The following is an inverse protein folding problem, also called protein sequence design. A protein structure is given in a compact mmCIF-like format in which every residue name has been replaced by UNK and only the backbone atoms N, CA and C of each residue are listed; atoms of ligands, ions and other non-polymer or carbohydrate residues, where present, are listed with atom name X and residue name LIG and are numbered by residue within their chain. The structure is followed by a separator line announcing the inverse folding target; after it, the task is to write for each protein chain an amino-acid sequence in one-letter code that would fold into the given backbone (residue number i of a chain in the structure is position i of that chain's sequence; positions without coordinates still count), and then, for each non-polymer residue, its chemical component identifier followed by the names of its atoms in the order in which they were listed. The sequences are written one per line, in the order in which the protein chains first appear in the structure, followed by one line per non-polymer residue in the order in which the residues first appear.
data_IF_295720122709
#
_entry.id   IF_295720122709
#
_cell.length_a   1.000
_cell.length_b   1.000
_cell.length_c   1.000
_cell.angle_alpha   90.00
_cell.angle_beta   90.00
_cell.angle_gamma   90.00
#
_symmetry.space_group_name_H-M   'P 1'
#
loop_
_entity.id
_entity.type
_entity.pdbx_description
1 polymer ?
#
# COMPACT_ATOMS: atom_id res chain seq x y z
N UNK A 1 -78.52 -38.80 -29.12
CA UNK A 1 -76.65 -38.84 -29.89
C UNK A 1 -75.82 -38.55 -28.32
N UNK A 2 -75.36 -39.28 -27.99
CA UNK A 2 -74.04 -39.17 -26.72
C UNK A 2 -73.16 -38.62 -27.35
N UNK A 3 -72.76 -37.44 -26.54
CA UNK A 3 -71.55 -36.55 -26.93
C UNK A 3 -70.28 -37.32 -25.98
N UNK A 4 -69.49 -37.64 -27.17
CA UNK A 4 -68.60 -38.53 -26.78
C UNK A 4 -67.43 -37.66 -25.95
N UNK A 5 -66.96 -38.51 -24.60
CA UNK A 5 -66.13 -38.00 -23.87
C UNK A 5 -64.77 -38.09 -24.45
N UNK A 6 -64.34 -36.80 -25.10
CA UNK A 6 -62.44 -37.32 -25.46
C UNK A 6 -61.79 -37.36 -23.93
N UNK A 7 -60.91 -38.82 -24.12
CA UNK A 7 -59.47 -38.75 -23.70
C UNK A 7 -59.13 -38.23 -23.66
N UNK A 8 -58.37 -37.78 -22.44
CA UNK A 8 -57.50 -36.93 -22.05
C UNK A 8 -56.12 -37.63 -22.08
N UNK A 9 -54.98 -37.15 -23.01
CA UNK A 9 -54.08 -38.02 -23.23
C UNK A 9 -52.54 -38.30 -22.38
N UNK A 10 -52.36 -39.00 -21.51
CA UNK A 10 -51.78 -38.87 -20.51
C UNK A 10 -50.03 -38.96 -20.80
N UNK A 11 -49.59 -38.41 -22.04
CA UNK A 11 -48.31 -38.41 -22.28
C UNK A 11 -47.89 -36.95 -22.92
N UNK A 12 -48.77 -35.81 -22.52
CA UNK A 12 -48.45 -34.53 -23.26
C UNK A 12 -47.27 -33.68 -22.41
N UNK A 13 -46.26 -33.45 -23.09
CA UNK A 13 -45.27 -32.82 -22.49
C UNK A 13 -45.42 -31.23 -21.44
N UNK A 14 -45.06 -31.28 -20.46
CA UNK A 14 -46.12 -30.23 -19.89
C UNK A 14 -45.49 -28.76 -20.20
N UNK A 15 -47.18 -28.00 -20.37
CA UNK A 15 -46.74 -26.59 -21.15
C UNK A 15 -46.80 -25.59 -20.32
N UNK A 16 -45.26 -25.78 -19.62
CA UNK A 16 -44.97 -24.42 -18.76
C UNK A 16 -44.00 -23.50 -19.77
N UNK A 17 -43.81 -22.29 -19.20
CA UNK A 17 -43.01 -21.43 -19.88
C UNK A 17 -41.25 -22.15 -19.84
N UNK A 18 -41.27 -22.44 -18.70
CA UNK A 18 -39.86 -23.52 -18.42
C UNK A 18 -39.36 -24.96 -19.58
N UNK A 19 -40.56 -25.56 -19.51
CA UNK A 19 -40.19 -26.52 -20.23
C UNK A 19 -40.48 -26.36 -21.90
N UNK A 20 -41.50 -25.15 -22.03
CA UNK A 20 -41.37 -25.22 -23.42
C UNK A 20 -40.26 -24.22 -24.05
N UNK A 21 -39.33 -23.66 -23.23
CA UNK A 21 -38.34 -22.70 -23.67
C UNK A 21 -38.78 -21.57 -23.80
N UNK A 22 -39.85 -20.61 -23.16
CA UNK A 22 -40.94 -19.22 -23.69
C UNK A 22 -40.48 -18.62 -22.57
N UNK A 23 -39.30 -18.50 -21.46
CA UNK A 23 -38.93 -17.85 -20.47
C UNK A 23 -38.89 -16.61 -21.36
N UNK A 24 -39.55 -15.34 -20.71
CA UNK A 24 -38.98 -14.17 -21.05
C UNK A 24 -37.34 -13.74 -21.20
N UNK A 25 -36.91 -13.57 -22.57
CA UNK A 25 -35.57 -13.32 -22.42
C UNK A 25 -35.42 -12.05 -23.13
N UNK A 26 -34.17 -11.37 -22.47
CA UNK A 26 -33.37 -10.31 -23.31
C UNK A 26 -32.72 -10.56 -24.50
N UNK A 27 -32.73 -10.53 -25.96
CA UNK A 27 -31.88 -11.13 -26.87
C UNK A 27 -31.61 -9.72 -27.32
N UNK A 28 -30.15 -9.24 -26.84
CA UNK A 28 -30.02 -8.00 -27.36
C UNK A 28 -29.27 -8.33 -28.82
N UNK A 29 -29.37 -8.21 -30.20
CA UNK A 29 -28.67 -7.86 -31.41
C UNK A 29 -27.71 -6.88 -31.38
N UNK A 30 -26.48 -7.14 -31.35
CA UNK A 30 -24.91 -5.77 -31.58
C UNK A 30 -25.59 -5.41 -32.94
N UNK A 31 -26.49 -5.11 -33.32
CA UNK A 31 -26.38 -3.86 -34.78
C UNK A 31 -25.31 -2.94 -34.46
N UNK A 32 -24.88 -2.31 -35.62
CA UNK A 32 -24.19 -1.10 -35.93
C UNK A 32 -24.89 0.08 -35.06
N UNK A 33 -26.03 0.05 -35.13
CA UNK A 33 -26.57 1.23 -34.57
C UNK A 33 -26.86 1.60 -33.45
N UNK A 34 -26.70 0.13 -32.55
CA UNK A 34 -26.28 -0.02 -30.75
C UNK A 34 -24.71 -0.12 -30.40
N UNK A 35 -23.84 -0.57 -31.55
CA UNK A 35 -22.84 -0.77 -31.18
C UNK A 35 -22.16 0.43 -31.04
N UNK A 36 -22.24 1.21 -32.35
CA UNK A 36 -21.41 2.37 -32.72
C UNK A 36 -21.87 3.52 -32.03
N UNK A 37 -22.95 3.96 -31.25
CA UNK A 37 -22.91 4.84 -30.11
C UNK A 37 -21.89 4.38 -28.98
N UNK A 38 -22.46 3.11 -28.60
CA UNK A 38 -21.67 2.27 -27.29
C UNK A 38 -20.16 2.93 -27.51
N UNK A 39 -19.32 2.67 -29.02
CA UNK A 39 -18.08 2.79 -28.37
C UNK A 39 -17.44 4.07 -28.22
N UNK A 40 -18.42 5.25 -28.96
CA UNK A 40 -18.15 6.76 -28.97
C UNK A 40 -18.21 6.89 -27.18
N UNK A 41 -19.75 6.65 -27.19
CA UNK A 41 -20.28 6.96 -25.58
C UNK A 41 -18.90 6.64 -24.34
N UNK A 42 -18.54 5.22 -24.45
CA UNK A 42 -17.56 4.50 -23.31
C UNK A 42 -16.32 5.36 -23.90
N UNK A 43 -15.63 5.51 -24.92
CA UNK A 43 -14.21 6.42 -25.51
C UNK A 43 -14.42 7.66 -24.90
N UNK A 44 -15.65 8.30 -24.96
CA UNK A 44 -15.64 10.37 -24.60
C UNK A 44 -15.11 10.15 -23.21
N UNK A 45 -16.31 8.78 -22.20
CA UNK A 45 -16.20 8.79 -20.63
C UNK A 45 -14.65 8.31 -20.53
N UNK A 46 -14.24 7.06 -21.34
CA UNK A 46 -12.65 7.02 -20.75
C UNK A 46 -11.94 8.12 -20.86
N UNK A 47 -12.01 8.90 -22.11
CA UNK A 47 -11.01 9.95 -22.03
C UNK A 47 -11.64 11.03 -21.10
N UNK A 48 -12.93 11.24 -20.46
CA UNK A 48 -12.93 12.53 -19.24
C UNK A 48 -12.26 11.43 -18.13
N UNK A 49 -12.43 10.34 -17.79
CA UNK A 49 -11.94 10.38 -16.61
C UNK A 49 -10.21 9.85 -17.03
N UNK A 50 -9.88 9.68 -18.01
CA UNK A 50 -8.76 9.25 -17.82
C UNK A 50 -7.85 11.16 -17.16
N UNK A 51 -8.21 12.38 -18.34
CA UNK A 51 -8.01 12.99 -18.17
C UNK A 51 -8.11 13.80 -16.93
N UNK A 52 -8.93 13.13 -16.02
CA UNK A 52 -9.38 14.16 -14.82
C UNK A 52 -8.06 13.38 -13.98
N UNK A 53 -8.01 12.04 -13.96
CA UNK A 53 -7.29 11.13 -13.55
C UNK A 53 -5.56 11.08 -13.84
N UNK A 54 -5.38 11.42 -14.47
CA UNK A 54 -4.05 12.38 -15.08
C UNK A 54 -3.90 13.65 -14.22
N UNK A 55 -4.71 14.77 -14.46
CA UNK A 55 -4.58 15.71 -13.60
C UNK A 55 -4.83 15.79 -11.81
N UNK A 56 -5.42 15.34 -11.66
CA UNK A 56 -5.08 14.67 -9.78
C UNK A 56 -4.21 14.08 -9.35
N UNK A 57 -3.20 13.65 -10.91
CA UNK A 57 -2.11 12.41 -9.93
C UNK A 57 -0.53 13.93 -10.53
N UNK A 58 -1.00 14.95 -11.24
CA UNK A 58 0.19 15.91 -11.34
C UNK A 58 0.07 16.81 -10.74
N UNK A 59 -0.91 17.21 -9.78
CA UNK A 59 -1.04 17.72 -8.75
C UNK A 59 -0.52 17.96 -7.71
N UNK A 60 -0.09 16.69 -7.36
CA UNK A 60 0.43 15.83 -6.11
C UNK A 60 1.99 16.45 -6.32
N UNK A 61 2.83 16.73 -4.89
CA UNK A 61 4.10 17.16 -4.90
C UNK A 61 4.62 16.22 -4.16
N UNK A 62 5.83 15.80 -4.80
CA UNK A 62 6.58 14.13 -4.23
C UNK A 62 8.13 14.85 -4.55
N UNK A 63 8.73 14.37 -3.35
CA UNK A 63 10.45 14.34 -3.60
C UNK A 63 10.82 13.51 -2.69
N UNK A 64 11.81 13.04 -3.59
CA UNK A 64 12.30 11.62 -3.30
C UNK A 64 14.01 12.09 -2.98
N UNK A 65 14.36 11.44 -1.81
CA UNK A 65 15.97 12.01 -0.85
C UNK A 65 16.22 10.46 -1.14
N UNK A 66 17.45 10.51 -1.74
CA UNK A 66 18.59 9.14 -1.88
C UNK A 66 19.16 9.03 -0.04
N UNK A 67 19.17 8.50 0.82
CA UNK A 67 20.43 8.42 1.53
C UNK A 67 20.92 7.11 1.70
N UNK A 68 20.69 6.30 0.69
CA UNK A 68 22.04 4.69 0.70
C UNK A 68 23.07 5.14 1.24
N UNK A 69 24.20 6.26 0.83
CA UNK A 69 25.04 6.45 1.19
C UNK A 69 26.08 6.22 0.12
N UNK A 70 25.85 6.19 -1.29
CA UNK A 70 26.72 5.56 -2.43
C UNK A 70 27.83 6.49 -2.40
N UNK A 71 28.85 6.18 -3.24
CA UNK A 71 30.25 6.56 -3.47
C UNK A 71 29.92 8.20 -4.58
N UNK A 72 30.20 9.21 -3.76
CA UNK A 72 30.20 10.22 -4.68
C UNK A 72 28.65 11.12 -4.17
N UNK A 73 27.91 10.85 -3.49
CA UNK A 73 26.45 11.33 -3.45
C UNK A 73 26.28 12.72 -3.29
N UNK A 74 27.55 13.33 -2.58
CA UNK A 74 27.54 14.50 -2.32
C UNK A 74 27.19 14.77 -0.30
N UNK A 75 26.99 13.66 0.45
CA UNK A 75 26.40 13.71 1.96
C UNK A 75 26.93 12.68 2.84
N UNK A 76 26.84 12.77 4.00
CA UNK A 76 27.51 12.21 5.02
C UNK A 76 27.39 10.95 5.28
N UNK A 77 25.80 10.61 5.03
CA UNK A 77 25.75 8.64 4.86
C UNK A 77 26.08 8.13 4.26
N UNK A 78 27.37 8.41 3.32
CA UNK A 78 28.29 7.26 3.21
C UNK A 78 29.32 6.41 3.64
N UNK A 79 29.25 7.68 5.03
CA UNK A 79 30.27 7.16 6.04
C UNK A 79 29.36 6.29 6.86
N UNK A 80 28.02 6.26 7.14
CA UNK A 80 26.87 5.71 7.78
C UNK A 80 26.85 4.12 6.90
N UNK A 81 27.09 4.07 5.66
CA UNK A 81 26.31 3.04 4.98
C UNK A 81 27.89 2.24 4.98
N UNK A 82 29.03 2.56 5.63
CA UNK A 82 30.49 1.88 5.51
C UNK A 82 30.60 1.39 6.98
N UNK A 83 30.16 2.58 7.83
CA UNK A 83 29.92 1.55 9.41
C UNK A 83 29.40 0.90 9.82
N UNK A 84 27.81 0.82 9.27
CA UNK A 84 26.69 -0.29 8.97
C UNK A 84 27.38 -1.77 8.83
N UNK A 85 27.81 -1.56 7.71
CA UNK A 85 28.57 -2.53 7.25
C UNK A 85 29.64 -2.94 8.05
N UNK A 86 30.58 -2.67 9.03
CA UNK A 86 31.44 -3.04 9.49
C UNK A 86 30.67 -3.19 11.19
N UNK A 87 29.54 -3.29 11.16
CA UNK A 87 28.55 -3.69 12.36
C UNK A 87 28.50 -2.74 13.63
N UNK A 88 29.70 -1.16 13.15
CA UNK A 88 29.52 -0.23 14.32
C UNK A 88 27.82 0.59 14.19
N UNK A 89 27.33 0.35 15.22
CA UNK A 89 26.13 1.11 15.93
C UNK A 89 26.15 2.37 16.30
N UNK A 90 25.05 3.27 15.56
CA UNK A 90 25.03 4.86 15.97
C UNK A 90 25.43 5.68 15.41
N UNK A 91 25.25 5.59 13.71
CA UNK A 91 25.81 6.66 13.12
C UNK A 91 24.46 7.35 12.27
N UNK A 92 24.69 9.09 12.78
CA UNK A 92 24.09 9.81 12.35
C UNK A 92 24.07 10.74 11.06
N UNK A 93 23.41 10.77 10.04
CA UNK A 93 23.82 11.28 8.70
C UNK A 93 22.45 12.63 8.50
N UNK A 94 22.75 13.49 7.79
CA UNK A 94 22.49 14.89 7.60
C UNK A 94 22.52 14.90 5.99
N UNK A 95 20.69 15.29 5.18
CA UNK A 95 20.28 15.72 4.15
C UNK A 95 20.11 17.17 4.58
N UNK A 96 20.59 18.01 3.18
CA UNK A 96 20.40 19.62 3.30
C UNK A 96 19.41 19.15 1.68
N UNK A 97 17.88 20.17 1.94
CA UNK A 97 17.28 20.03 0.85
C UNK A 97 16.35 21.19 0.83
N UNK A 98 16.08 21.50 -0.58
CA UNK A 98 15.09 23.21 -0.95
C UNK A 98 13.97 22.55 -1.50
N UNK A 99 12.85 23.20 -0.64
CA UNK A 99 11.58 23.00 -1.79
C UNK A 99 11.62 23.84 -2.31
N UNK A 100 11.41 23.89 -4.18
CA UNK A 100 11.29 24.67 -4.80
C UNK A 100 9.71 25.74 -4.73
N UNK A 101 8.73 24.78 -4.03
CA UNK A 101 7.29 25.19 -3.87
C UNK A 101 7.18 25.06 -2.82
N UNK A 102 5.39 25.08 -2.56
CA UNK A 102 5.19 24.97 -0.87
C UNK A 102 4.15 23.56 -1.20
N UNK A 103 4.38 22.55 -0.51
CA UNK A 103 3.76 21.13 -0.26
C UNK A 103 2.43 21.22 -0.18
N UNK A 104 1.49 21.57 -0.47
CA UNK A 104 0.51 21.51 0.74
C UNK A 104 -0.30 20.52 1.80
N UNK A 105 -0.81 20.71 2.67
CA UNK A 105 -0.86 19.93 3.74
C UNK A 105 -2.35 18.85 3.14
N UNK A 106 -2.24 17.72 3.70
CA UNK A 106 -1.48 17.11 4.81
C UNK A 106 -0.29 16.29 4.12
N UNK A 107 1.21 16.23 4.49
CA UNK A 107 2.37 15.82 3.73
C UNK A 107 2.46 14.26 4.72
N UNK A 108 2.94 13.38 3.91
CA UNK A 108 3.10 12.04 4.48
C UNK A 108 4.47 12.39 4.09
N UNK A 109 5.29 11.76 5.00
CA UNK A 109 6.77 10.92 4.85
C UNK A 109 6.79 9.68 4.73
N UNK A 110 7.46 9.12 4.09
CA UNK A 110 7.75 7.76 3.71
C UNK A 110 8.84 7.33 3.55
N UNK A 111 9.54 6.02 4.06
CA UNK A 111 10.44 5.56 3.86
C UNK A 111 10.41 4.47 2.72
N UNK A 112 11.49 4.58 1.40
CA UNK A 112 11.38 3.45 0.86
C UNK A 112 12.30 3.00 0.58
N UNK A 113 12.33 1.40 0.40
CA UNK A 113 13.27 0.21 0.13
C UNK A 113 13.13 -0.76 -1.17
N UNK A 114 14.41 -0.54 -1.67
CA UNK A 114 14.53 -1.19 -2.96
C UNK A 114 15.69 -2.56 -2.57
N UNK A 115 15.09 -3.49 -3.58
CA UNK A 115 15.54 -4.73 -3.84
C UNK A 115 15.34 -5.91 -2.03
N UNK A 116 14.41 -5.45 -1.62
CA UNK A 116 14.00 -6.44 -0.27
C UNK A 116 12.48 -6.81 -0.88
N UNK A 117 12.81 -8.43 -0.55
CA UNK A 117 11.68 -9.54 -1.00
C UNK A 117 10.70 -9.51 0.18
N UNK A 118 9.89 -8.74 0.61
CA UNK A 118 8.55 -8.90 1.66
C UNK A 118 7.95 -10.30 1.00
N UNK A 119 7.50 -10.41 -0.33
CA UNK A 119 7.04 -11.34 -1.34
C UNK A 119 7.08 -12.54 -1.25
N UNK A 120 8.68 -12.89 -0.93
CA UNK A 120 9.05 -14.32 -0.03
C UNK A 120 8.09 -15.30 -0.32
N UNK A 121 7.73 -16.24 -0.52
CA UNK A 121 6.80 -17.19 0.83
C UNK A 121 7.08 -17.23 2.19
N UNK A 122 8.41 -17.66 2.40
CA UNK A 122 8.98 -18.26 3.60
C UNK A 122 9.09 -16.72 4.69
N UNK A 123 9.29 -15.91 4.02
CA UNK A 123 9.15 -14.99 4.81
C UNK A 123 7.68 -14.21 5.04
N UNK A 124 6.86 -14.06 3.81
CA UNK A 124 5.28 -13.73 3.82
C UNK A 124 4.72 -14.23 5.18
N UNK A 125 5.01 -16.11 5.14
CA UNK A 125 3.93 -17.02 6.02
C UNK A 125 5.13 -17.11 7.24
N UNK A 126 5.96 -15.84 7.68
CA UNK A 126 6.96 -16.33 8.95
C UNK A 126 6.39 -15.04 9.91
N UNK A 127 4.72 -15.46 10.52
CA UNK A 127 4.33 -15.20 11.58
C UNK A 127 3.26 -15.58 12.07
N UNK A 128 2.98 -15.35 13.25
CA UNK A 128 1.95 -15.79 14.46
C UNK A 128 1.02 -14.85 14.47
N UNK A 129 -0.17 -15.03 13.86
CA UNK A 129 -1.35 -14.06 13.61
C UNK A 129 -2.00 -14.26 15.63
N UNK A 130 -2.00 -15.73 16.33
CA UNK A 130 -2.66 -15.83 17.13
C UNK A 130 -1.63 -14.67 18.10
N UNK A 131 -0.43 -14.99 18.46
CA UNK A 131 0.58 -13.70 19.20
C UNK A 131 -0.01 -12.78 18.81
N UNK A 132 0.13 -12.30 17.49
CA UNK A 132 -0.04 -10.46 17.23
C UNK A 132 -1.28 -10.03 17.67
N UNK A 133 -2.42 -10.85 17.66
CA UNK A 133 -4.21 -10.46 18.69
C UNK A 133 -3.78 -10.43 20.01
N UNK A 134 -2.55 -11.18 20.62
CA UNK A 134 -2.21 -10.68 22.45
C UNK A 134 -3.03 -12.55 23.12
N UNK A 135 -3.12 -13.23 21.79
CA UNK A 135 -3.65 -14.55 22.57
C UNK A 135 -2.45 -15.15 23.46
N UNK A 136 -2.44 -15.42 24.61
CA UNK A 136 -1.69 -16.11 25.39
C UNK A 136 -1.15 -17.62 25.09
N UNK A 137 -1.79 -18.12 24.56
CA UNK A 137 -1.54 -19.37 23.95
C UNK A 137 -0.51 -19.26 22.87
N UNK A 138 -0.60 -18.06 21.95
CA UNK A 138 0.34 -17.70 20.91
C UNK A 138 1.69 -17.33 21.27
N UNK A 139 1.57 -16.69 22.45
CA UNK A 139 3.10 -16.04 23.23
C UNK A 139 4.00 -17.03 23.93
N UNK A 140 3.44 -18.32 24.10
CA UNK A 140 3.86 -19.46 25.18
C UNK A 140 4.34 -20.51 24.11
N UNK A 141 3.46 -20.66 22.85
CA UNK A 141 3.89 -21.61 21.58
C UNK A 141 4.07 -21.37 21.02
N UNK A 142 4.59 -20.16 20.20
CA UNK A 142 4.11 -19.97 18.90
C UNK A 142 4.14 -20.40 17.53
N UNK A 143 3.66 -20.52 16.63
CA UNK A 143 3.43 -21.17 15.16
C UNK A 143 4.58 -21.64 14.89
N UNK A 144 4.55 -22.77 14.57
CA UNK A 144 5.72 -23.71 13.47
C UNK A 144 6.54 -22.63 12.34
N UNK A 145 4.67 -22.01 11.69
CA UNK A 145 6.14 -20.96 10.86
C UNK A 145 6.54 -19.82 10.63
N UNK A 146 6.78 -19.83 12.27
CA UNK A 146 7.89 -18.58 12.50
C UNK A 146 9.06 -18.62 12.53
N UNK A 147 9.58 -20.49 12.04
CA UNK A 147 10.95 -21.02 12.29
C UNK A 147 12.10 -20.40 10.72
N UNK A 148 12.71 -19.84 11.78
CA UNK A 148 13.81 -19.96 12.96
C UNK A 148 13.77 -19.28 13.85
N UNK A 149 12.64 -18.23 13.56
CA UNK A 149 12.42 -17.21 14.58
C UNK A 149 11.46 -17.38 15.46
N UNK A 150 11.10 -18.40 16.00
CA UNK A 150 10.38 -19.04 17.13
C UNK A 150 10.57 -18.80 18.17
N UNK A 151 11.69 -19.78 18.76
CA UNK A 151 12.63 -19.62 19.48
C UNK A 151 13.90 -19.12 19.69
N UNK A 152 14.27 -18.33 20.43
CA UNK A 152 16.00 -18.67 21.10
C UNK A 152 16.64 -19.97 20.60
N UNK A 153 18.22 -19.78 21.27
CA UNK A 153 19.06 -20.84 21.21
C UNK A 153 18.66 -21.93 23.06
N UNK A 154 17.79 -20.85 23.78
CA UNK A 154 18.04 -21.61 24.94
C UNK A 154 16.54 -22.04 25.06
N UNK A 155 15.66 -22.03 23.86
CA UNK A 155 14.34 -22.40 23.74
C UNK A 155 13.14 -21.52 24.28
N UNK A 156 13.21 -20.20 24.75
CA UNK A 156 12.52 -19.21 24.95
C UNK A 156 11.85 -18.57 23.78
N UNK A 157 10.35 -18.77 23.80
CA UNK A 157 9.76 -18.24 22.90
C UNK A 157 9.89 -16.87 22.66
N UNK A 158 10.19 -16.32 21.01
CA UNK A 158 10.42 -14.91 20.66
C UNK A 158 8.86 -14.46 20.43
N UNK A 159 8.72 -12.97 21.14
CA UNK A 159 7.41 -12.75 20.99
C UNK A 159 8.02 -11.15 20.19
N UNK A 160 7.44 -10.30 19.17
CA UNK A 160 7.03 -11.14 18.34
C UNK A 160 7.55 -12.16 17.19
N UNK A 161 7.00 -13.38 17.14
CA UNK A 161 8.25 -14.13 16.25
C UNK A 161 7.95 -14.28 14.91
N UNK A 162 8.88 -14.86 14.25
CA UNK A 162 8.88 -15.10 12.84
C UNK A 162 9.90 -14.22 11.90
N UNK A 163 10.05 -13.44 10.73
CA UNK A 163 11.35 -13.59 10.36
C UNK A 163 10.48 -11.78 9.47
N UNK A 164 9.42 -11.50 9.39
CA UNK A 164 8.60 -10.10 9.02
C UNK A 164 9.03 -9.61 10.28
N UNK A 165 9.01 -9.36 11.75
CA UNK A 165 8.80 -9.24 12.70
C UNK A 165 10.48 -9.09 12.96
N UNK A 166 11.00 -9.96 13.14
CA UNK A 166 12.59 -10.01 13.46
C UNK A 166 13.67 -8.71 12.41
N UNK A 167 13.08 -8.29 11.12
CA UNK A 167 13.23 -7.78 9.94
C UNK A 167 13.35 -5.99 10.31
N UNK A 168 12.43 -6.10 11.34
CA UNK A 168 11.98 -4.67 11.71
C UNK A 168 12.96 -3.06 10.99
N UNK A 169 12.46 -2.22 10.46
CA UNK A 169 12.53 -1.42 9.83
C UNK A 169 12.91 -0.05 10.86
N UNK A 170 14.27 0.28 11.20
CA UNK A 170 14.62 0.89 12.52
C UNK A 170 16.18 2.10 12.25
N UNK A 171 15.25 2.55 11.15
CA UNK A 171 16.29 4.27 11.26
C UNK A 171 14.65 5.08 11.68
N UNK A 172 15.66 6.33 12.04
CA UNK A 172 14.57 7.45 12.74
C UNK A 172 15.10 8.32 11.94
N UNK A 173 13.87 9.37 11.74
CA UNK A 173 13.98 10.78 11.27
C UNK A 173 13.72 12.08 11.76
N UNK A 174 14.47 12.81 11.82
CA UNK A 174 14.34 14.20 12.53
C UNK A 174 14.28 15.07 11.57
N UNK A 175 13.34 15.70 11.02
CA UNK A 175 13.27 16.92 10.13
C UNK A 175 12.91 18.53 10.60
N UNK A 176 14.02 19.17 10.46
CA UNK A 176 14.00 20.27 10.73
C UNK A 176 13.87 21.78 9.13
N UNK A 177 13.26 22.87 9.35
CA UNK A 177 13.14 24.03 8.66
C UNK A 177 13.83 24.97 8.92
N UNK A 178 14.49 25.60 8.08
CA UNK A 178 15.12 26.78 8.15
C UNK A 178 14.36 27.58 8.34
N UNK A 179 14.35 28.73 9.80
CA UNK A 179 13.24 30.05 9.66
C UNK A 179 14.45 31.12 9.74
N UNK A 180 14.86 32.63 9.69
CA UNK A 180 15.53 33.07 10.13
C UNK A 180 17.00 32.90 10.69
N UNK A 181 17.60 31.94 9.64
CA UNK A 181 19.07 31.36 9.49
C UNK A 181 19.14 30.55 10.52
N UNK A 182 17.99 29.85 11.47
CA UNK A 182 17.79 28.93 12.57
C UNK A 182 17.01 28.27 12.26
N UNK A 183 17.42 26.60 12.64
CA UNK A 183 16.47 25.23 12.28
C UNK A 183 15.60 24.91 12.93
N UNK A 184 14.44 25.24 12.84
CA UNK A 184 12.82 24.36 13.88
C UNK A 184 12.63 23.28 13.75
N UNK A 185 13.00 22.78 14.38
CA UNK A 185 11.86 20.89 14.29
C UNK A 185 10.36 21.45 13.69
N UNK A 186 10.26 20.49 12.78
CA UNK A 186 9.11 20.22 11.91
C UNK A 186 8.56 18.96 12.80
N UNK A 187 7.21 19.06 13.53
CA UNK A 187 6.66 18.23 14.05
C UNK A 187 6.21 17.10 13.47
N UNK A 188 6.94 15.29 13.52
CA UNK A 188 6.36 14.58 12.62
C UNK A 188 5.50 13.46 13.70
N UNK A 189 4.10 13.15 13.36
CA UNK A 189 3.20 13.09 14.04
C UNK A 189 3.33 11.25 13.47
N UNK A 190 2.91 10.27 14.37
CA UNK A 190 3.37 8.98 14.45
C UNK A 190 1.88 8.31 14.53
N UNK A 191 0.90 9.08 14.63
CA UNK A 191 -0.33 8.67 14.63
C UNK A 191 -1.05 8.82 13.58
N UNK A 192 -2.29 7.53 13.37
CA UNK A 192 -3.22 7.60 12.52
C UNK A 192 -1.99 7.13 11.07
N UNK A 193 -0.93 6.33 10.92
CA UNK A 193 -0.47 5.89 9.90
C UNK A 193 -0.60 4.29 9.88
N UNK A 194 -1.33 3.53 10.44
CA UNK A 194 -1.87 2.57 10.28
C UNK A 194 -3.77 2.47 10.29
N UNK A 195 -3.77 1.58 9.30
CA UNK A 195 -5.41 1.04 9.48
C UNK A 195 -5.99 1.14 10.85
N UNK A 196 -7.40 1.52 10.79
CA UNK A 196 -8.30 1.48 11.53
C UNK A 196 -7.94 -0.12 12.19
N UNK A 197 -8.72 -0.87 11.50
CA UNK A 197 -9.06 -2.44 11.44
C UNK A 197 -7.50 -2.73 11.84
N UNK A 198 -6.50 -2.97 11.24
CA UNK A 198 -5.26 -3.08 12.01
C UNK A 198 -4.74 -2.82 13.53
N UNK A 199 -5.37 -1.53 13.74
CA UNK A 199 -4.83 -1.12 15.03
C UNK A 199 -5.88 -1.63 15.96
N UNK A 200 -6.98 -1.48 15.84
CA UNK A 200 -8.18 -1.85 16.42
C UNK A 200 -8.72 -3.58 16.60
N UNK A 201 -8.94 -4.66 15.75
CA UNK A 201 -9.06 -5.80 15.75
C UNK A 201 -7.78 -6.64 15.40
N UNK A 202 -6.80 -5.81 14.38
CA UNK A 202 -5.92 -7.40 14.03
C UNK A 202 -4.87 -7.44 15.22
N UNK A 203 -4.37 -6.60 15.33
CA UNK A 203 -3.47 -6.33 16.53
C UNK A 203 -3.67 -6.01 18.02
N UNK A 204 -3.34 -6.76 19.01
CA UNK A 204 -3.83 -6.18 20.18
C UNK A 204 -2.81 -6.56 21.11
N UNK A 205 -2.75 -5.91 22.51
CA UNK A 205 -1.10 -6.20 23.14
C UNK A 205 -2.17 -7.27 24.09
N UNK A 206 -1.40 -8.43 24.35
CA UNK A 206 -2.04 -9.24 25.82
C UNK A 206 -2.09 -8.82 26.61
N UNK A 207 -3.23 -9.29 27.69
CA UNK A 207 -3.92 -8.74 28.85
C UNK A 207 -2.88 -8.55 29.93
N UNK A 208 -2.91 -7.17 30.39
CA UNK A 208 -2.29 -6.44 31.31
C UNK A 208 -2.18 -7.12 32.70
N UNK A 209 -1.30 -7.91 33.18
CA UNK A 209 -0.74 -8.48 34.08
C UNK A 209 -0.21 -7.33 35.38
N UNK A 210 -1.50 -7.24 36.71
CA UNK A 210 -0.39 -6.29 37.38
C UNK A 210 -0.44 -5.11 36.96
N UNK A 211 -1.35 -4.28 36.00
CA UNK A 211 -1.22 -3.10 35.14
C UNK A 211 0.24 -2.85 34.57
N UNK A 212 1.04 -3.67 34.17
CA UNK A 212 2.50 -3.98 33.47
C UNK A 212 2.29 -4.62 32.01
N UNK A 213 2.86 -3.90 31.55
CA UNK A 213 2.94 -4.90 29.88
C UNK A 213 4.40 -5.99 29.96
N UNK A 214 5.25 -5.55 30.74
CA UNK A 214 6.39 -6.19 30.78
C UNK A 214 5.92 -7.84 31.51
N UNK A 215 5.72 -7.44 32.37
CA UNK A 215 4.79 -8.95 33.09
C UNK A 215 3.81 -9.26 32.38
N UNK A 216 3.01 -9.04 31.15
CA UNK A 216 2.36 -9.37 30.17
C UNK A 216 3.24 -10.71 29.33
N UNK A 217 4.37 -9.69 28.70
CA UNK A 217 5.55 -11.22 28.04
C UNK A 217 6.57 -11.66 28.68
N UNK A 218 6.37 -11.59 30.06
CA UNK A 218 6.77 -12.64 30.80
C UNK A 218 7.30 -13.92 30.19
N UNK A 219 8.37 -14.29 30.03
CA UNK A 219 8.58 -16.26 29.58
C UNK A 219 8.83 -15.61 28.27
N UNK A 220 8.63 -14.61 27.05
CA UNK A 220 9.20 -14.38 26.18
C UNK A 220 10.44 -13.50 26.11
N UNK A 221 11.24 -13.32 24.85
CA UNK A 221 12.08 -12.81 24.62
C UNK A 221 12.37 -12.16 22.84
N UNK A 222 12.86 -11.20 22.99
CA UNK A 222 12.99 -10.34 21.92
C UNK A 222 13.82 -10.44 20.72
N UNK A 223 13.24 -10.33 19.16
CA UNK A 223 13.70 -10.86 18.76
C UNK A 223 15.32 -10.49 18.08
N UNK A 224 15.95 -10.99 17.37
CA UNK A 224 17.56 -11.41 17.73
C UNK A 224 17.78 -9.96 17.16
N UNK A 225 17.17 -9.85 16.41
CA UNK A 225 18.06 -7.86 15.91
C UNK A 225 17.47 -7.01 16.38
N UNK A 226 16.46 -6.92 17.24
CA UNK A 226 15.76 -5.77 18.03
C UNK A 226 16.94 -5.23 18.94
N UNK A 227 17.09 -4.24 19.09
CA UNK A 227 17.36 -3.32 20.27
C UNK A 227 17.06 -4.01 21.85
N UNK A 228 15.59 -3.48 21.56
CA UNK A 228 14.77 -3.96 23.00
C UNK A 228 13.69 -4.67 22.55
N UNK A 229 12.82 -4.53 23.71
CA UNK A 229 11.67 -6.09 23.30
C UNK A 229 10.42 -5.43 23.10
N UNK A 230 9.71 -5.82 22.89
CA UNK A 230 8.46 -5.27 22.14
C UNK A 230 7.32 -3.92 22.96
N UNK A 231 7.19 -4.52 24.02
CA UNK A 231 6.60 -3.38 25.46
C UNK A 231 7.73 -2.27 25.46
N UNK A 232 9.15 -2.26 24.91
CA UNK A 232 9.41 -0.84 24.80
C UNK A 232 9.67 -0.51 23.40
N UNK A 233 8.66 -0.55 22.51
CA UNK A 233 9.05 0.00 21.00
C UNK A 233 8.53 1.75 22.05
N UNK A 234 7.50 2.08 22.52
CA UNK A 234 7.52 3.20 23.04
C UNK A 234 7.07 3.50 24.32
N UNK A 235 8.30 3.98 25.12
CA UNK A 235 8.16 4.15 26.70
C UNK A 235 7.50 5.15 26.75
N UNK A 236 7.36 6.08 25.81
CA UNK A 236 6.18 7.25 26.55
C UNK A 236 4.98 6.88 26.66
N UNK A 237 3.99 6.62 25.71
CA UNK A 237 2.78 6.31 25.08
C UNK A 237 2.26 4.69 25.12
N UNK A 238 1.37 4.34 26.24
CA UNK A 238 0.97 2.85 26.31
C UNK A 238 -0.11 2.61 25.43
N UNK A 239 -0.27 3.45 24.13
CA UNK A 239 -1.38 3.92 23.42
C UNK A 239 -0.76 3.00 21.99
N UNK A 240 0.21 3.08 22.21
CA UNK A 240 1.48 2.84 20.83
C UNK A 240 2.83 1.91 21.50
N UNK A 241 2.54 1.30 22.06
CA UNK A 241 3.85 0.26 22.01
C UNK A 241 3.29 -1.19 22.22
N UNK A 242 4.53 -1.96 22.21
CA UNK A 242 3.82 -3.75 22.05
C UNK A 242 3.57 -3.87 20.88
N UNK A 243 2.27 -4.86 20.47
CA UNK A 243 2.27 -5.32 18.94
C UNK A 243 1.11 -4.29 18.57
N UNK A 244 0.72 -3.39 19.42
CA UNK A 244 -0.25 -2.37 18.79
C UNK A 244 0.24 -0.99 18.30
N UNK A 245 1.75 -0.66 18.29
CA UNK A 245 2.88 0.27 17.94
C UNK A 245 2.72 0.14 16.50
N UNK A 246 2.07 1.64 15.76
CA UNK A 246 1.98 1.87 14.92
C UNK A 246 2.88 1.50 13.70
N UNK A 247 4.42 1.67 14.09
CA UNK A 247 5.30 1.52 13.09
C UNK A 247 5.47 0.60 13.31
N UNK A 248 5.32 -0.72 13.60
CA UNK A 248 5.16 -1.88 13.47
C UNK A 248 4.65 -2.46 13.02
N UNK A 249 2.86 -2.40 13.72
CA UNK A 249 2.01 -2.75 12.47
C UNK A 249 2.22 -2.28 10.80
N UNK A 250 2.68 -0.95 10.32
CA UNK A 250 2.95 -0.80 9.21
C UNK A 250 3.96 -1.35 8.85
N UNK A 251 4.73 -1.98 9.73
CA UNK A 251 6.25 -2.47 8.91
C UNK A 251 5.28 -4.35 8.58
N UNK A 252 4.45 -4.64 9.58
CA UNK A 252 3.96 -6.22 9.63
C UNK A 252 2.95 -6.50 8.27
N UNK A 253 2.76 -4.81 7.87
CA UNK A 253 1.40 -5.22 6.06
C UNK A 253 3.02 -5.64 5.13
N UNK A 254 3.07 -6.72 4.42
CA UNK A 254 3.80 -7.23 3.72
C UNK A 254 3.66 -6.92 2.48
N UNK A 255 4.96 -6.32 1.84
CA UNK A 255 4.62 -5.67 0.31
C UNK A 255 4.49 -6.39 -0.73
N UNK A 256 3.71 -6.45 -1.88
CA UNK A 256 3.83 -6.75 -2.65
C UNK A 256 4.97 -7.28 -3.87
N UNK A 257 5.83 -6.25 -3.69
CA UNK A 257 6.63 -5.96 -4.74
C UNK A 257 7.89 -5.78 -3.74
N UNK A 258 9.39 -5.74 -4.51
CA UNK A 258 10.17 -5.81 -4.04
C UNK A 258 11.27 -4.14 -3.68
N UNK A 259 10.39 -3.18 -4.36
CA UNK A 259 10.42 -1.86 -4.26
C UNK A 259 8.89 -1.58 -3.60
N UNK A 260 9.18 -1.32 -2.62
CA UNK A 260 7.97 -0.60 -1.74
C UNK A 260 8.14 0.82 -0.48
N UNK A 261 7.07 1.44 -0.64
CA UNK A 261 7.34 2.81 0.28
C UNK A 261 6.25 2.10 1.52
N UNK A 262 6.46 2.51 2.42
CA UNK A 262 5.95 2.31 3.57
C UNK A 262 5.58 3.65 4.47
N UNK A 263 4.40 4.47 5.19
CA UNK A 263 4.05 5.62 5.71
C UNK A 263 4.55 5.41 6.83
N UNK A 264 5.72 6.60 7.35
CA UNK A 264 6.17 6.43 8.62
C UNK A 264 5.55 7.63 9.26
N UNK A 265 5.43 8.96 8.75
CA UNK A 265 4.79 10.12 9.83
C UNK A 265 3.89 11.13 9.09
N UNK A 266 3.10 11.91 9.52
CA UNK A 266 2.60 13.14 9.07
C UNK A 266 2.75 13.92 9.16
N UNK A 267 2.63 15.31 8.45
CA UNK A 267 2.96 16.25 8.91
C UNK A 267 1.46 17.17 8.88
N UNK A 268 1.29 17.38 9.88
CA UNK A 268 -0.03 18.12 10.40
C UNK A 268 -0.52 18.86 11.23
N UNK A 269 0.76 19.12 12.07
CA UNK A 269 0.36 19.49 13.65
C UNK A 269 1.07 20.99 13.44
N UNK A 270 0.70 22.03 14.56
CA UNK A 270 1.25 23.34 14.47
C UNK A 270 1.47 24.33 13.57
N UNK A 271 2.49 24.63 13.22
CA UNK A 271 2.69 25.63 12.27
C UNK A 271 3.17 24.89 10.86
N UNK A 272 2.93 23.75 10.36
CA UNK A 272 2.98 23.03 9.29
C UNK A 272 1.87 22.53 9.34
N UNK A 273 0.39 22.33 9.73
CA UNK A 273 -0.79 21.75 9.95
C UNK A 273 -1.18 22.12 8.20
N UNK A 274 -0.88 23.05 7.61
CA UNK A 274 -1.27 23.57 6.43
C UNK A 274 -0.53 23.13 5.65
N UNK A 275 0.70 22.78 5.41
CA UNK A 275 1.81 21.67 4.73
C UNK A 275 3.22 22.25 4.68
N UNK A 276 4.14 21.93 4.42
CA UNK A 276 5.66 22.65 4.20
C UNK A 276 5.99 23.68 3.44
N UNK A 277 5.81 24.95 3.80
CA UNK A 277 6.32 26.12 3.26
C UNK A 277 7.55 25.58 2.03
N UNK A 278 7.66 26.65 1.22
CA UNK A 278 9.16 26.70 0.24
C UNK A 278 9.95 27.28 1.22
N UNK A 279 11.38 26.55 1.32
CA UNK A 279 12.33 26.67 1.93
C UNK A 279 13.52 25.71 2.07
N UNK A 280 14.55 26.02 3.14
CA UNK A 280 15.16 25.06 2.94
C UNK A 280 15.34 23.92 4.15
N UNK A 281 15.70 23.01 3.91
CA UNK A 281 14.79 21.71 5.49
C UNK A 281 16.71 21.20 5.60
N UNK A 282 16.69 20.77 6.66
CA UNK A 282 17.54 19.62 7.11
C UNK A 282 16.84 18.47 7.45
N UNK A 283 17.49 17.75 7.28
CA UNK A 283 16.68 15.85 7.12
C UNK A 283 18.09 14.96 8.55
N UNK A 284 17.49 14.93 9.71
CA UNK A 284 18.33 14.67 10.56
C UNK A 284 18.41 12.88 10.41
N UNK A 285 19.35 11.51 9.95
CA UNK A 285 18.59 10.38 9.81
C UNK A 285 19.92 9.26 11.14
N UNK A 286 19.21 8.49 11.79
CA UNK A 286 20.12 7.91 12.27
C UNK A 286 19.97 6.42 11.60
N UNK A 287 20.74 5.94 10.98
CA UNK A 287 21.40 5.30 10.23
C UNK A 287 21.30 4.07 10.95
N UNK A 288 20.74 2.58 11.24
CA UNK A 288 20.84 1.60 11.69
C UNK A 288 20.39 0.18 10.88
N UNK A 289 19.97 0.59 10.34
CA UNK A 289 19.00 -0.23 9.31
C UNK A 289 20.18 -1.06 7.71
N UNK A 290 20.99 -1.67 7.75
CA UNK A 290 21.78 -2.24 6.28
C UNK A 290 21.26 -2.66 5.05
N UNK A 291 21.14 -1.87 4.10
CA UNK A 291 21.09 -2.63 2.90
C UNK A 291 22.07 -2.81 1.80
N UNK A 292 23.15 -2.49 1.62
CA UNK A 292 24.14 -2.12 1.44
C UNK A 292 24.24 -3.57 0.95
N UNK A 293 24.61 -4.91 2.04
CA UNK A 293 24.68 -6.45 2.17
C UNK A 293 23.56 -6.54 1.31
N UNK A 294 22.66 -6.67 0.78
CA UNK A 294 22.06 -7.28 -0.27
C UNK A 294 21.64 -6.06 -1.79
N UNK A 295 22.69 -5.31 -1.94
CA UNK A 295 22.25 -4.34 -3.16
C UNK A 295 21.28 -3.41 -3.39
N UNK A 296 20.65 -2.98 -1.85
CA UNK A 296 19.49 -2.42 -1.92
C UNK A 296 19.58 -0.68 -1.75
N UNK A 297 18.41 -0.15 -1.55
CA UNK A 297 18.72 1.35 -1.70
C UNK A 297 17.34 1.68 -0.43
N UNK A 298 17.64 3.00 0.15
CA UNK A 298 17.04 3.60 0.74
C UNK A 298 16.68 5.14 -0.10
N UNK A 299 15.84 5.20 0.18
CA UNK A 299 14.92 6.74 0.08
C UNK A 299 13.97 7.23 1.41
N UNK A 300 13.96 8.30 1.24
CA UNK A 300 13.24 9.05 1.99
C UNK A 300 12.09 9.95 1.05
N UNK A 301 10.87 9.73 1.35
CA UNK A 301 9.81 10.69 0.33
C UNK A 301 8.74 11.47 1.23
N UNK A 302 9.20 12.35 0.72
CA UNK A 302 7.90 13.49 1.66
C UNK A 302 6.51 13.60 -0.45
N UNK A 303 5.53 13.35 0.08
CA UNK A 303 4.17 13.48 -0.46
C UNK A 303 2.85 14.37 0.03
N UNK A 304 2.69 15.11 -0.61
CA UNK A 304 1.31 15.37 -0.86
C UNK A 304 -0.08 14.01 -1.08
N UNK A 305 -1.10 13.58 -0.41
CA UNK A 305 -2.21 12.55 -1.17
C UNK A 305 -3.47 13.64 -1.82
N UNK A 306 -3.82 12.92 -2.61
CA UNK A 306 -5.05 12.89 -3.47
C UNK A 306 -6.56 12.14 -2.83
N UNK A 307 -7.52 12.43 -3.41
CA UNK A 307 -8.42 11.25 -2.96
C UNK A 307 -7.59 10.13 -3.35
N UNK A 308 -7.04 10.27 -4.65
CA UNK A 308 -6.68 8.64 -5.08
C UNK A 308 -5.48 8.13 -4.61
N UNK A 309 -4.96 8.83 -3.47
CA UNK A 309 -3.93 8.56 -2.78
C UNK A 309 -2.70 9.04 -3.55
N UNK A 310 -1.30 8.66 -3.56
CA UNK A 310 0.01 8.83 -3.99
C UNK A 310 -0.36 9.35 -5.75
N UNK A 311 1.41 10.30 -6.03
CA UNK A 311 1.57 10.21 -7.66
C UNK A 311 1.73 8.99 -8.24
N UNK A 312 0.52 8.91 -9.30
CA UNK A 312 0.85 7.82 -9.85
C UNK A 312 -0.40 8.05 -11.40
N UNK A 313 0.40 8.87 -12.59
CA UNK A 313 -0.23 9.07 -13.58
C UNK A 313 -1.05 7.48 -14.56
N UNK A 314 -0.27 6.39 -13.94
CA UNK A 314 -0.59 4.90 -14.95
C UNK A 314 -2.06 4.85 -15.52
N UNK A 315 -2.31 5.01 -13.92
CA UNK A 315 -4.02 4.59 -14.19
C UNK A 315 -4.69 6.24 -15.34
N UNK A 316 -4.71 7.33 -15.30
CA UNK A 316 -4.83 8.11 -15.95
C UNK A 316 -4.66 7.60 -17.57
N UNK A 317 -3.06 7.44 -17.75
CA UNK A 317 -2.57 6.79 -18.89
C UNK A 317 -3.33 5.82 -19.81
N UNK A 318 -3.23 4.56 -19.02
CA UNK A 318 -4.38 3.46 -19.56
C UNK A 318 -5.82 3.91 -19.72
N UNK A 319 -6.48 4.94 -19.13
CA UNK A 319 -7.69 5.53 -19.26
C UNK A 319 -7.78 6.16 -20.64
N UNK A 320 -7.12 6.76 -20.69
CA UNK A 320 -6.52 7.64 -22.33
C UNK A 320 -6.47 6.62 -23.41
N UNK A 321 -5.49 5.88 -23.45
CA UNK A 321 -5.45 4.93 -24.06
C UNK A 321 -6.28 3.49 -24.91
N UNK A 322 -7.09 3.46 -23.83
CA UNK A 322 -8.32 3.13 -23.89
C UNK A 322 -9.65 3.70 -24.91
N UNK A 323 -10.07 4.72 -23.97
CA UNK A 323 -10.62 5.90 -24.62
C UNK A 323 -10.15 6.68 -26.12
N UNK A 324 -9.14 6.77 -26.44
CA UNK A 324 -8.84 6.79 -27.62
C UNK A 324 -8.63 5.29 -28.53
N UNK A 325 -8.24 4.38 -28.39
CA UNK A 325 -8.59 2.88 -28.96
C UNK A 325 -10.33 2.92 -29.25
N UNK A 326 -10.97 3.02 -28.07
CA UNK A 326 -12.86 3.00 -28.53
C UNK A 326 -13.05 4.05 -29.78
N UNK A 327 -12.70 5.56 -29.18
CA UNK A 327 -12.72 6.20 -30.68
C UNK A 327 -12.62 5.74 -32.33
N UNK A 328 -11.71 5.36 -32.20
CA UNK A 328 -10.37 5.20 -33.29
C UNK A 328 -11.31 3.94 -33.89
N UNK A 329 -11.91 2.74 -33.17
CA UNK A 329 -12.46 1.36 -33.28
C UNK A 329 -14.04 1.86 -33.70
N UNK A 330 -14.86 3.08 -33.10
CA UNK A 330 -15.49 3.48 -33.61
C UNK A 330 -15.68 4.15 -35.14
N UNK A 331 -14.53 5.01 -35.58
CA UNK A 331 -14.46 5.61 -36.64
C UNK A 331 -14.60 4.37 -37.77
N UNK A 332 -13.46 3.57 -37.30
CA UNK A 332 -13.14 2.45 -38.46
C UNK A 332 -14.63 2.02 -38.53
N UNK A 333 -15.15 1.39 -37.69
CA UNK A 333 -16.74 0.64 -37.99
C UNK A 333 -17.64 1.42 -38.27
N UNK A 334 -17.71 2.44 -38.45
CA UNK A 334 -18.50 3.73 -39.12
C UNK A 334 -18.23 3.90 -40.68
N UNK A 335 -17.17 3.76 -40.89
CA UNK A 335 -16.51 3.94 -42.20
C UNK A 335 -17.08 2.50 -42.86
N UNK A 336 -16.08 1.35 -42.43
CA UNK A 336 -16.83 -0.24 -42.73
C UNK A 336 -18.75 -0.08 -43.00
N UNK A 337 -19.69 0.37 -41.83
CA UNK A 337 -20.83 0.60 -41.81
C UNK A 337 -21.62 1.22 -43.01
N UNK A 338 -20.91 2.16 -43.55
CA UNK A 338 -21.04 3.30 -44.66
C UNK A 338 -20.70 1.94 -46.02
N UNK A 339 -19.55 1.78 -45.70
CA UNK A 339 -19.47 0.74 -47.12
C UNK A 339 -20.22 -0.15 -47.69
N UNK A 340 -20.67 -1.24 -46.63
CA UNK A 340 -21.62 -2.00 -46.85
C UNK A 340 -23.14 -1.38 -46.84
N UNK A 341 -23.34 -0.46 -46.60
CA UNK A 341 -24.31 0.00 -46.81
C UNK A 341 -25.00 0.64 -48.40
N UNK A 342 -23.55 1.01 -48.96
CA UNK A 342 -23.59 1.49 -50.25
C UNK A 342 -23.41 0.37 -51.29
N UNK A 343 -22.73 -0.74 -50.83
CA UNK A 343 -22.80 -1.84 -51.84
C UNK A 343 -24.10 -2.80 -51.58
N UNK A 344 -25.03 -2.32 -50.26
CA UNK A 344 -26.46 -3.18 -50.36
C UNK A 344 -27.12 -2.44 -51.35
N UNK A 345 -26.69 -0.73 -51.31
CA UNK A 345 -28.26 -0.11 -52.05
C UNK A 345 -27.39 -0.43 -54.08
N UNK A 346 -26.10 -0.50 -53.94
CA UNK A 346 -25.80 -0.80 -55.74
C UNK A 346 -26.33 -2.38 -55.98
N UNK A 347 -26.58 -3.51 -55.15
CA UNK A 347 -27.01 -4.97 -55.20
C UNK A 347 -28.24 -4.38 -55.69
N UNK A 348 -29.13 -3.73 -55.83
CA UNK A 348 -30.30 -3.28 -55.51
C UNK A 348 -31.20 -2.70 -56.65
N UNK A 349 -30.48 -1.94 -56.94
CA UNK A 349 -30.63 -1.13 -58.13
C UNK A 349 -30.31 -1.82 -59.27
#
# INVERSE_FOLDING_TARGET
AMAGIGALSGNKPDNTAFTQQRLPAWQPLLSAGTALPLFFCAGLACLAVGLGLHFSSDTIRELELDYTGAPGSGHNCSRCANASLAGAGGCTCSLRFELPERFPGPVCLYYQLSNYYQNHRRYSVSRDDRQLSGDASGLSNPATECSPFRTDPRGIPIAPCGAIANSLFNDTFALYHLANGTFYPVPLDNRGISWWTDSNIKFSNPELINGSLETAFKGTTKPPNWPHAAYMLDMGNLNNTGFINEDFIVWMRTAALPTFRKLYRRVHEGNFSSGLPQGTYRLDITYNYPVLSFQGTKKVIFSTVSWMGGKNPFLGIVYLIFGSACILTGFVMLAVHIKFQKQNQMDVE
#
